data_IF_612187984526
#
_entry.id   IF_612187984526
#
_cell.length_a   1.000
_cell.length_b   1.000
_cell.length_c   1.000
_cell.angle_alpha   90.00
_cell.angle_beta   90.00
_cell.angle_gamma   90.00
#
_symmetry.space_group_name_H-M   'P 1'
#
loop_
_entity.id
_entity.type
_entity.pdbx_description
1 polymer ?
#
# COMPACT_ATOMS: atom_id res chain seq x y z
N UNK A 1 33.48 -41.51 36.86
CA UNK A 1 32.66 -41.67 36.31
C UNK A 1 31.97 -40.14 36.23
N UNK A 2 32.55 -39.27 35.40
CA UNK A 2 32.21 -37.76 35.00
C UNK A 2 30.86 -37.55 34.17
N UNK A 3 29.72 -36.78 34.76
CA UNK A 3 28.46 -36.69 33.86
C UNK A 3 28.81 -35.63 33.26
N UNK A 4 29.03 -35.73 31.78
CA UNK A 4 28.52 -34.21 31.56
C UNK A 4 27.34 -34.00 31.09
N UNK A 5 27.22 -32.92 31.89
CA UNK A 5 25.50 -32.19 31.13
C UNK A 5 25.67 -31.43 30.12
N UNK A 6 25.51 -32.32 28.76
CA UNK A 6 24.82 -31.41 27.74
C UNK A 6 24.00 -30.27 27.72
N UNK A 7 24.34 -28.76 27.99
CA UNK A 7 23.35 -28.02 28.10
C UNK A 7 23.12 -27.71 26.75
N UNK A 8 21.84 -28.21 26.13
CA UNK A 8 21.21 -27.72 25.30
C UNK A 8 20.39 -26.28 25.82
N UNK A 9 21.57 -25.31 24.73
CA UNK A 9 20.80 -24.31 24.74
C UNK A 9 20.11 -23.77 23.53
N UNK A 10 18.83 -23.95 24.05
CA UNK A 10 17.24 -24.17 23.36
C UNK A 10 17.66 -22.77 22.33
N UNK A 11 18.05 -22.17 21.58
CA UNK A 11 17.88 -20.93 20.91
C UNK A 11 16.28 -20.66 20.80
N UNK A 12 15.74 -20.19 21.74
CA UNK A 12 14.51 -19.30 21.36
C UNK A 12 14.64 -18.79 20.25
N UNK A 13 14.35 -19.01 18.94
CA UNK A 13 13.16 -18.49 17.58
C UNK A 13 12.79 -17.72 18.18
N UNK A 14 13.03 -16.37 18.84
CA UNK A 14 12.10 -15.27 18.93
C UNK A 14 11.82 -14.93 17.94
N UNK A 15 9.79 -15.42 18.22
CA UNK A 15 9.31 -15.19 17.12
C UNK A 15 9.14 -13.48 16.66
N UNK A 16 9.81 -14.00 14.99
CA UNK A 16 9.94 -12.60 14.17
C UNK A 16 9.45 -11.62 14.39
N UNK A 17 9.26 -10.45 14.39
CA UNK A 17 8.01 -9.24 14.44
C UNK A 17 8.07 -8.74 12.93
N UNK A 18 7.09 -8.18 12.64
CA UNK A 18 6.55 -8.06 11.38
C UNK A 18 6.18 -6.37 11.40
N UNK A 19 6.64 -5.96 9.66
CA UNK A 19 6.16 -4.92 9.17
C UNK A 19 4.67 -4.73 8.50
N UNK A 20 3.78 -4.26 8.59
CA UNK A 20 2.89 -3.95 8.34
C UNK A 20 2.61 -3.44 6.62
N UNK A 21 2.77 -3.58 5.69
CA UNK A 21 3.47 -2.51 4.48
C UNK A 21 1.77 -2.60 3.15
N UNK A 22 1.45 -1.72 2.65
CA UNK A 22 0.20 -0.96 1.63
C UNK A 22 0.80 -1.82 0.98
N UNK A 23 -0.45 -3.18 0.48
CA UNK A 23 -0.23 -3.95 -0.97
C UNK A 23 0.48 -3.00 -2.17
N UNK A 24 -0.07 -1.82 -2.40
CA UNK A 24 0.75 -0.98 -3.00
C UNK A 24 2.05 -1.06 -3.81
N UNK A 25 2.73 -0.91 -1.91
CA UNK A 25 3.98 -1.31 -2.02
C UNK A 25 5.20 -2.52 -2.02
N UNK A 26 4.31 -3.47 -2.49
CA UNK A 26 4.53 -4.68 -2.32
C UNK A 26 6.11 -5.01 -3.06
N UNK A 27 5.83 -5.03 -4.52
CA UNK A 27 7.26 -4.98 -5.12
C UNK A 27 8.66 -4.26 -4.79
N UNK A 28 8.57 -2.97 -4.11
CA UNK A 28 9.64 -2.32 -3.88
C UNK A 28 9.94 -2.74 -2.72
N UNK A 29 9.22 -2.67 -1.64
CA UNK A 29 9.42 -2.76 0.19
C UNK A 29 9.82 -4.78 -0.05
N UNK A 30 9.30 -5.54 -0.59
CA UNK A 30 9.88 -6.94 -1.16
C UNK A 30 11.36 -6.77 -1.35
N UNK A 31 11.91 -6.03 -2.22
CA UNK A 31 13.06 -5.96 -3.26
C UNK A 31 14.23 -5.28 -2.23
N UNK A 32 13.86 -4.17 -1.77
CA UNK A 32 14.63 -3.46 -0.18
C UNK A 32 14.72 -4.77 0.75
N UNK A 33 13.62 -5.32 1.50
CA UNK A 33 13.60 -6.36 2.35
C UNK A 33 14.71 -7.41 1.78
N UNK A 34 14.59 -8.27 0.68
CA UNK A 34 15.54 -9.11 0.29
C UNK A 34 17.02 -8.37 0.38
N UNK A 35 17.02 -7.39 -0.30
CA UNK A 35 18.69 -7.09 -0.07
C UNK A 35 19.57 -6.10 1.39
N UNK A 36 18.44 -6.13 2.27
CA UNK A 36 18.61 -5.40 4.31
C UNK A 36 19.38 -7.03 4.36
N UNK A 37 20.57 -6.00 4.77
CA UNK A 37 21.07 -7.00 5.91
C UNK A 37 20.43 -7.60 7.58
N UNK A 38 20.77 -8.80 7.57
CA UNK A 38 19.59 -9.42 8.25
C UNK A 38 17.89 -9.41 8.44
N UNK A 39 17.68 -9.61 7.01
CA UNK A 39 16.01 -9.35 6.40
C UNK A 39 15.74 -10.64 7.30
N UNK A 40 16.26 -11.68 7.76
CA UNK A 40 15.82 -12.72 8.95
C UNK A 40 15.09 -12.60 9.95
N UNK A 41 15.91 -11.19 10.43
CA UNK A 41 15.19 -10.79 11.68
C UNK A 41 13.89 -10.26 11.48
N UNK A 42 12.91 -9.91 10.96
CA UNK A 42 11.38 -9.43 10.79
C UNK A 42 10.89 -9.86 9.22
N UNK A 43 9.52 -10.40 9.60
CA UNK A 43 9.12 -10.48 7.83
C UNK A 43 8.04 -9.29 7.75
N UNK A 44 7.91 -9.17 6.43
CA UNK A 44 6.65 -8.48 5.90
C UNK A 44 5.59 -9.00 5.67
N UNK A 45 4.76 -7.98 6.08
CA UNK A 45 2.91 -8.44 5.73
C UNK A 45 2.38 -7.79 4.74
N UNK A 46 1.73 -7.86 3.80
CA UNK A 46 1.06 -7.16 2.42
C UNK A 46 -0.72 -6.92 2.66
N UNK A 47 -1.27 -5.48 2.78
CA UNK A 47 -2.38 -5.43 2.31
C UNK A 47 -3.14 -4.13 2.41
N UNK A 48 -4.30 -4.53 2.73
CA UNK A 48 -4.78 -2.33 2.44
C UNK A 48 -4.63 -2.10 3.96
N UNK A 49 -4.07 -0.86 3.97
CA UNK A 49 -3.84 -0.36 4.93
C UNK A 49 -4.74 0.08 5.98
N UNK A 50 -5.96 0.65 5.75
CA UNK A 50 -6.83 0.57 6.76
C UNK A 50 -7.04 -0.43 7.70
N UNK A 51 -6.76 -2.03 6.71
CA UNK A 51 -7.38 -3.13 6.89
C UNK A 51 -6.24 -3.79 8.24
N UNK A 52 -5.28 -3.37 7.78
CA UNK A 52 -3.73 -3.81 8.40
C UNK A 52 -4.13 -2.75 10.01
N UNK A 53 -4.25 -1.44 10.17
CA UNK A 53 -4.46 -0.64 11.09
C UNK A 53 -5.48 -0.75 12.29
N UNK A 54 -6.57 -1.56 11.30
CA UNK A 54 -7.83 -2.31 12.23
C UNK A 54 -7.59 -3.22 12.61
N UNK A 55 -6.30 -4.00 12.38
CA UNK A 55 -5.53 -5.70 12.13
C UNK A 55 -5.07 -5.71 14.16
N UNK A 56 -4.37 -4.46 13.77
CA UNK A 56 -2.58 -3.98 14.47
C UNK A 56 -3.62 -3.04 16.16
N UNK A 57 -4.55 -2.52 16.34
CA UNK A 57 -5.68 -2.16 17.15
C UNK A 57 -6.27 -3.39 18.29
N UNK A 58 -6.86 -4.30 17.36
CA UNK A 58 -7.18 -5.78 18.07
C UNK A 58 -6.03 -7.18 18.50
N UNK A 59 -4.91 -6.62 17.83
CA UNK A 59 -3.98 -7.31 18.10
C UNK A 59 -2.03 -6.73 17.56
N UNK A 60 -2.09 -6.08 18.67
CA UNK A 60 -0.43 -6.12 18.45
C UNK A 60 1.01 -6.59 18.53
N UNK A 61 0.59 -8.11 19.14
CA UNK A 61 2.41 -8.66 19.30
C UNK A 61 2.28 -9.30 17.76
N UNK A 62 4.03 -8.60 18.64
CA UNK A 62 5.21 -8.99 17.17
C UNK A 62 4.72 -7.82 15.67
N UNK A 63 3.74 -6.76 15.98
CA UNK A 63 4.28 -5.58 14.98
C UNK A 63 5.41 -4.90 15.69
N UNK A 64 6.21 -4.86 14.68
CA UNK A 64 7.29 -3.35 15.36
C UNK A 64 7.24 -2.15 14.60
N UNK A 65 6.52 -2.16 13.09
CA UNK A 65 6.19 -1.34 12.22
C UNK A 65 4.91 -1.06 11.17
N UNK A 66 4.79 0.48 10.34
CA UNK A 66 3.82 -0.15 9.63
C UNK A 66 4.23 0.81 8.33
N UNK A 67 3.75 0.48 7.29
CA UNK A 67 4.26 1.71 6.20
C UNK A 67 2.94 1.67 5.34
N UNK A 68 2.57 2.48 5.41
CA UNK A 68 1.00 2.73 4.75
C UNK A 68 0.45 3.71 3.79
N UNK A 69 -0.57 3.94 3.30
CA UNK A 69 -0.60 4.63 1.75
C UNK A 69 -1.94 5.34 2.12
N UNK A 70 -2.19 5.95 3.36
CA UNK A 70 -3.22 6.57 3.94
C UNK A 70 -2.99 7.47 5.20
N UNK A 71 -3.44 8.64 5.52
CA UNK A 71 -3.36 9.65 6.76
C UNK A 71 -4.19 8.70 7.78
N UNK A 72 -5.44 8.48 7.43
CA UNK A 72 -6.74 8.21 7.96
C UNK A 72 -5.90 6.41 8.52
N UNK A 73 -5.51 5.66 8.49
CA UNK A 73 -4.69 4.84 8.59
C UNK A 73 -3.71 4.76 9.97
N UNK A 74 -3.11 5.89 9.85
CA UNK A 74 -1.98 6.28 11.02
C UNK A 74 -3.28 7.36 12.09
N UNK A 75 -3.99 8.12 11.58
CA UNK A 75 -5.23 8.59 12.57
C UNK A 75 -5.44 7.41 13.12
N UNK A 76 -6.07 6.33 13.22
CA UNK A 76 -6.17 4.99 13.83
C UNK A 76 -5.57 4.58 14.71
N UNK A 77 -4.30 4.51 14.70
CA UNK A 77 -3.11 4.14 15.40
C UNK A 77 -2.61 4.77 16.00
N UNK A 78 -2.90 6.62 16.02
CA UNK A 78 -2.43 7.38 16.73
C UNK A 78 -3.47 7.78 17.77
N UNK A 79 -4.80 7.33 17.43
CA UNK A 79 -5.70 7.65 18.02
C UNK A 79 -5.47 6.48 19.32
N UNK A 80 -5.74 5.36 19.25
CA UNK A 80 -5.26 4.26 19.75
C UNK A 80 -4.09 4.02 20.91
N UNK A 81 -3.11 4.95 20.35
CA UNK A 81 -1.60 5.26 21.49
C UNK A 81 -0.31 4.25 20.89
N UNK A 82 -1.25 3.75 19.83
CA UNK A 82 -0.09 2.27 19.45
C UNK A 82 1.29 2.83 19.15
N UNK A 83 1.28 3.60 18.31
CA UNK A 83 2.08 4.06 17.43
C UNK A 83 3.06 5.89 18.01
N UNK A 84 4.18 5.59 17.86
CA UNK A 84 5.76 6.11 17.99
C UNK A 84 4.96 7.41 16.99
N UNK A 85 4.62 8.66 17.22
CA UNK A 85 4.25 9.62 17.15
C UNK A 85 5.30 10.20 16.66
N UNK A 86 6.83 10.36 17.17
CA UNK A 86 7.95 11.04 16.66
C UNK A 86 8.42 10.31 14.94
N UNK A 87 8.01 8.88 15.33
CA UNK A 87 8.70 7.99 14.01
C UNK A 87 8.07 8.20 13.14
N UNK A 88 6.51 8.84 12.57
CA UNK A 88 6.16 9.15 11.68
C UNK A 88 6.62 10.15 10.83
N UNK A 89 6.72 9.50 9.36
CA UNK A 89 7.56 9.79 8.35
C UNK A 89 6.67 9.71 6.89
N UNK A 90 6.27 10.96 5.82
CA UNK A 90 6.03 10.82 5.07
C UNK A 90 7.43 10.33 3.96
N UNK A 91 7.29 9.39 3.13
CA UNK A 91 8.26 9.32 2.49
C UNK A 91 8.43 9.54 0.76
N UNK A 92 6.95 9.76 0.73
CA UNK A 92 6.47 9.56 -0.81
C UNK A 92 5.19 10.24 -0.54
N UNK A 93 4.29 10.64 -2.37
CA UNK A 93 3.36 10.56 -2.56
C UNK A 93 2.78 10.01 -4.10
N UNK A 94 1.81 9.88 -4.59
CA UNK A 94 0.92 9.12 -5.67
C UNK A 94 -0.11 9.88 -6.48
N UNK A 95 -0.40 9.60 -7.52
CA UNK A 95 -1.97 9.94 -8.07
C UNK A 95 -2.52 8.91 -8.33
N UNK A 96 -3.63 9.08 -8.86
CA UNK A 96 -4.62 8.41 -9.54
C UNK A 96 -4.77 8.46 -10.78
N UNK A 97 -5.30 7.28 -11.41
CA UNK A 97 -5.19 7.59 -12.78
C UNK A 97 -6.45 5.97 -13.08
N UNK A 98 -7.28 6.53 -14.44
CA UNK A 98 -8.21 5.37 -14.97
C UNK A 98 -6.93 4.63 -15.70
N UNK A 99 -7.41 3.18 -15.44
CA UNK A 99 -6.36 2.62 -16.53
C UNK A 99 -7.66 1.44 -17.22
N UNK A 100 -6.98 0.50 -18.62
CA UNK A 100 -7.41 -0.51 -19.06
C UNK A 100 -6.37 -1.50 -19.43
N UNK A 101 -6.47 -2.73 -19.66
CA UNK A 101 -5.47 -3.99 -20.13
C UNK A 101 -5.58 -3.38 -21.77
N UNK A 102 -5.92 -2.89 -22.59
CA UNK A 102 -5.82 -2.69 -23.80
C UNK A 102 -5.53 -0.67 -24.37
N UNK A 103 -5.61 -0.56 -25.13
CA UNK A 103 -5.53 0.61 -25.45
C UNK A 103 -6.88 1.33 -26.57
N UNK A 104 -7.68 0.43 -27.03
CA UNK A 104 -9.00 0.52 -27.69
C UNK A 104 -9.44 1.57 -27.35
N UNK A 105 -9.36 2.57 -26.08
CA UNK A 105 -9.87 3.65 -25.27
C UNK A 105 -9.29 4.27 -24.96
N UNK A 106 -8.84 5.64 -25.17
CA UNK A 106 -7.55 6.84 -24.78
C UNK A 106 -8.63 7.81 -23.97
N UNK A 107 -9.79 8.18 -24.19
CA UNK A 107 -10.52 9.26 -23.47
C UNK A 107 -11.18 9.00 -22.46
N UNK A 108 -12.09 9.96 -21.22
CA UNK A 108 -12.72 9.94 -20.99
C UNK A 108 -14.38 9.91 -21.36
N UNK A 109 -14.44 10.24 -22.42
CA UNK A 109 -15.61 10.45 -23.42
C UNK A 109 -15.78 9.21 -24.23
N UNK A 110 -14.97 8.59 -25.03
CA UNK A 110 -14.81 7.04 -24.78
C UNK A 110 -15.19 6.02 -23.71
N UNK A 111 -14.59 6.31 -22.46
CA UNK A 111 -14.94 5.11 -21.44
C UNK A 111 -16.13 5.35 -21.31
N UNK A 112 -16.82 6.72 -21.04
CA UNK A 112 -18.16 7.20 -20.68
C UNK A 112 -19.45 6.05 -21.47
N UNK A 113 -18.81 6.16 -22.85
CA UNK A 113 -19.61 5.91 -23.73
C UNK A 113 -19.62 4.10 -23.92
N UNK A 114 -18.45 3.68 -23.58
CA UNK A 114 -18.33 1.83 -23.61
C UNK A 114 -19.23 0.92 -22.17
N UNK A 115 -19.36 -0.01 -23.17
CA UNK A 115 -20.19 -1.09 -22.16
C UNK A 115 -19.22 -1.80 -20.66
N UNK A 116 -17.97 -1.36 -20.76
CA UNK A 116 -17.26 -1.78 -19.29
C UNK A 116 -17.26 -1.57 -17.92
N UNK A 117 -17.43 -2.28 -17.27
CA UNK A 117 -17.22 -1.72 -15.57
C UNK A 117 -15.33 -1.12 -15.35
N UNK A 118 -16.25 -0.51 -14.42
CA UNK A 118 -15.47 0.73 -13.39
C UNK A 118 -15.21 -0.86 -12.21
N UNK A 119 -14.08 -0.51 -11.75
CA UNK A 119 -13.85 -1.77 -10.81
C UNK A 119 -12.99 -0.70 -10.12
N UNK A 120 -12.91 -0.49 -8.31
CA UNK A 120 -12.46 0.31 -7.79
C UNK A 120 -11.94 -0.91 -6.67
N UNK A 121 -10.63 -0.43 -5.32
CA UNK A 121 -10.64 -0.78 -4.27
C UNK A 121 -11.86 -1.20 -3.28
N UNK A 122 -11.98 -1.46 -2.44
CA UNK A 122 -13.51 -1.39 -1.62
C UNK A 122 -12.64 0.05 -0.63
N UNK A 123 -13.14 0.84 -0.09
CA UNK A 123 -12.77 1.56 0.64
C UNK A 123 -13.03 1.54 1.86
N UNK A 124 -13.76 0.59 2.88
CA UNK A 124 -13.48 0.03 3.63
C UNK A 124 -12.31 -0.53 4.06
N UNK A 125 -11.67 -1.55 3.62
CA UNK A 125 -10.39 -1.73 3.73
C UNK A 125 -8.80 -1.10 3.20
N UNK A 126 -9.22 -0.49 1.75
CA UNK A 126 -7.96 -0.13 1.41
C UNK A 126 -8.15 1.59 0.85
N UNK A 127 -7.05 2.05 1.16
CA UNK A 127 -7.02 3.84 0.94
C UNK A 127 -7.38 4.33 -0.56
N UNK A 128 -6.79 3.14 -1.61
CA UNK A 128 -7.48 3.40 -3.09
C UNK A 128 -8.92 3.58 -3.28
N UNK A 129 -9.66 2.79 -2.73
CA UNK A 129 -11.18 2.89 -2.47
C UNK A 129 -11.43 3.98 -2.26
N UNK A 130 -11.12 4.99 -0.94
CA UNK A 130 -11.22 5.78 -0.58
C UNK A 130 -11.30 7.48 -1.62
N UNK A 131 -9.79 7.35 -1.99
CA UNK A 131 -9.53 7.98 -3.06
C UNK A 131 -10.33 8.23 -4.13
N UNK A 132 -10.46 6.78 -4.89
CA UNK A 132 -11.43 6.44 -5.76
C UNK A 132 -12.55 7.17 -5.63
N UNK A 133 -13.24 7.00 -4.76
CA UNK A 133 -14.74 7.65 -4.43
C UNK A 133 -14.70 9.17 -4.26
N UNK A 134 -14.18 9.28 -3.72
CA UNK A 134 -13.84 10.67 -3.95
C UNK A 134 -13.88 11.28 -5.46
N UNK A 135 -12.78 10.44 -5.88
CA UNK A 135 -12.24 11.05 -7.47
C UNK A 135 -14.16 10.40 -8.52
N UNK A 136 -14.59 9.60 -8.46
CA UNK A 136 -15.57 8.93 -8.68
C UNK A 136 -16.95 10.16 -9.18
N UNK A 137 -17.17 10.80 -7.97
CA UNK A 137 -18.75 11.58 -7.64
C UNK A 137 -18.30 12.98 -8.69
N UNK A 138 -16.61 13.31 -8.62
CA UNK A 138 -16.26 14.37 -9.57
C UNK A 138 -16.23 14.24 -11.41
N UNK A 139 -15.96 12.66 -11.51
CA UNK A 139 -15.78 12.93 -12.81
C UNK A 139 -17.09 11.66 -13.74
N UNK A 140 -17.75 11.24 -12.71
CA UNK A 140 -19.18 10.66 -13.11
C UNK A 140 -20.55 10.88 -12.96
N UNK A 141 -21.29 10.74 -13.47
CA UNK A 141 -22.96 10.83 -13.34
C UNK A 141 -23.61 9.28 -11.94
N UNK A 142 -24.42 9.98 -11.43
CA UNK A 142 -25.07 8.68 -10.67
C UNK A 142 -25.86 8.08 -11.29
N UNK A 143 -26.15 7.80 -12.62
CA UNK A 143 -26.34 7.04 -13.59
C UNK A 143 -25.26 5.50 -13.84
N UNK A 144 -24.08 6.17 -13.99
CA UNK A 144 -22.85 5.55 -14.52
C UNK A 144 -22.26 4.99 -13.40
N UNK A 145 -22.25 5.57 -12.22
CA UNK A 145 -21.83 4.95 -10.91
C UNK A 145 -22.76 4.10 -10.58
N UNK A 146 -23.91 4.12 -10.43
CA UNK A 146 -24.88 2.97 -10.15
C UNK A 146 -24.95 1.36 -11.17
N UNK A 147 -25.05 1.81 -12.70
CA UNK A 147 -24.87 1.00 -13.33
C UNK A 147 -23.38 0.09 -13.77
N UNK A 148 -21.97 0.80 -13.72
CA UNK A 148 -20.81 0.34 -14.16
C UNK A 148 -20.65 0.31 -12.79
N UNK A 149 -20.20 0.81 -11.63
CA UNK A 149 -19.14 0.76 -10.35
C UNK A 149 -19.50 -0.91 -9.97
N UNK A 150 -18.18 -0.97 -9.68
CA UNK A 150 -17.76 -2.69 -8.65
C UNK A 150 -16.94 -2.03 -7.83
N UNK A 151 -17.18 -2.58 -6.40
CA UNK A 151 -16.28 -2.35 -5.58
C UNK A 151 -15.34 -4.19 -5.01
N UNK A 152 -14.03 -4.28 -5.20
CA UNK A 152 -13.99 -5.33 -4.66
C UNK A 152 -11.97 -5.37 -4.27
N UNK A 153 -11.79 -5.79 -2.82
CA UNK A 153 -10.28 -5.82 -2.75
C UNK A 153 -9.25 -4.93 -2.20
N UNK A 154 -8.47 -5.00 -2.54
CA UNK A 154 -7.00 -3.82 -2.50
C UNK A 154 -7.02 -3.44 -4.17
N UNK A 155 -5.94 -2.06 -4.06
CA UNK A 155 -5.53 -1.80 -5.45
C UNK A 155 -4.70 -2.84 -6.18
N UNK A 156 -3.93 -3.69 -5.65
CA UNK A 156 -3.18 -4.35 -5.97
C UNK A 156 -4.24 -5.58 -6.53
N UNK A 157 -5.23 -5.99 -6.08
CA UNK A 157 -6.30 -6.97 -6.57
C UNK A 157 -6.82 -5.87 -8.48
N UNK A 158 -7.19 -4.92 -7.83
CA UNK A 158 -7.87 -4.49 -9.01
C UNK A 158 -6.94 -4.17 -10.07
N UNK A 159 -5.58 -3.63 -9.99
CA UNK A 159 -4.96 -3.80 -10.98
C UNK A 159 -4.82 -5.36 -11.70
N UNK A 160 -4.39 -6.57 -10.85
CA UNK A 160 -4.77 -7.15 -11.47
C UNK A 160 -5.94 -8.41 -12.20
N UNK A 161 -7.02 -7.95 -11.83
CA UNK A 161 -8.13 -7.90 -12.12
C UNK A 161 -8.42 -6.90 -13.98
N UNK A 162 -7.45 -5.81 -13.86
CA UNK A 162 -7.71 -5.22 -15.12
C UNK A 162 -6.48 -5.62 -16.01
N UNK A 163 -5.40 -6.06 -15.82
CA UNK A 163 -4.48 -7.17 -16.20
C UNK A 163 -5.18 -8.40 -16.93
N UNK A 164 -5.83 -8.91 -16.38
CA UNK A 164 -6.63 -10.35 -16.71
C UNK A 164 -7.51 -10.24 -17.79
N UNK A 165 -8.43 -9.31 -17.55
CA UNK A 165 -9.46 -9.27 -17.97
C UNK A 165 -9.93 -7.30 -18.66
N UNK A 166 -10.19 -7.70 -19.98
CA UNK A 166 -10.45 -6.47 -21.19
C UNK A 166 -11.72 -5.66 -20.82
N UNK A 167 -13.01 -6.45 -20.22
CA UNK A 167 -14.13 -5.82 -19.97
C UNK A 167 -14.16 -4.65 -18.90
N UNK A 168 -13.16 -4.62 -17.99
CA UNK A 168 -12.76 -3.56 -17.14
C UNK A 168 -12.00 -2.74 -17.49
N UNK A 169 -12.82 -1.39 -16.84
CA UNK A 169 -11.47 0.02 -16.33
C UNK A 169 -11.61 -0.52 -14.82
N UNK A 170 -9.88 0.10 -14.33
CA UNK A 170 -9.89 0.52 -13.03
C UNK A 170 -9.26 1.53 -12.67
N UNK A 171 -9.44 2.07 -11.26
CA UNK A 171 -9.17 3.51 -10.89
C UNK A 171 -7.63 2.80 -9.68
N UNK A 172 -6.63 3.24 -10.29
CA UNK A 172 -5.69 2.33 -9.47
C UNK A 172 -4.52 3.60 -9.17
N UNK A 173 -3.75 3.71 -8.48
CA UNK A 173 -2.21 4.68 -8.42
C UNK A 173 -1.36 4.14 -9.60
N UNK A 174 -1.04 5.81 -10.17
CA UNK A 174 -0.26 5.80 -11.39
C UNK A 174 0.87 4.94 -11.29
N UNK A 175 1.70 4.34 -9.93
CA UNK A 175 3.19 3.39 -10.15
C UNK A 175 2.24 2.04 -10.07
N UNK A 176 0.84 1.89 -9.91
CA UNK A 176 0.53 0.58 -9.57
C UNK A 176 -0.12 0.18 -11.56
N UNK A 177 -0.49 1.22 -12.13
CA UNK A 177 -0.64 1.30 -13.51
C UNK A 177 0.71 0.99 -14.77
N UNK A 178 2.20 1.72 -14.04
CA UNK A 178 3.30 1.47 -14.51
C UNK A 178 3.80 -0.07 -13.93
N UNK A 179 3.93 -0.31 -13.01
CA UNK A 179 3.92 -1.58 -12.31
C UNK A 179 3.35 -2.68 -13.33
N UNK A 180 2.54 -2.64 -13.82
CA UNK A 180 1.69 -3.71 -14.45
C UNK A 180 1.26 -3.51 -15.97
N UNK A 181 2.12 -2.42 -16.85
CA UNK A 181 2.22 -2.47 -17.57
C UNK A 181 0.49 -1.71 -18.37
N UNK A 182 -0.11 -1.30 -17.40
CA UNK A 182 -1.79 -0.99 -17.59
C UNK A 182 -1.68 0.36 -18.31
N UNK A 183 -2.27 0.35 -19.87
CA UNK A 183 -2.56 1.73 -20.46
C UNK A 183 -3.89 2.55 -19.43
N UNK A 184 -3.03 3.75 -19.21
CA UNK A 184 -3.30 5.08 -18.73
C UNK A 184 -4.40 6.10 -20.01
N UNK A 185 -5.80 5.42 -19.52
CA UNK A 185 -7.04 6.14 -20.17
C UNK A 185 -7.02 7.73 -19.64
N UNK A 186 -7.03 7.83 -18.59
CA UNK A 186 -7.09 8.99 -17.81
C UNK A 186 -6.36 9.39 -17.08
N UNK A 187 -5.05 10.67 -16.10
CA UNK A 187 -5.13 11.15 -15.63
C UNK A 187 -6.43 11.74 -14.65
N UNK A 188 -5.93 10.85 -13.37
CA UNK A 188 -7.10 11.91 -12.57
C UNK A 188 -6.65 13.34 -12.14
N UNK A 189 -7.15 14.36 -11.86
CA UNK A 189 -6.74 15.77 -11.37
C UNK A 189 -6.71 15.71 -9.82
N UNK A 190 -5.45 16.06 -9.08
CA UNK A 190 -5.12 15.75 -7.91
C UNK A 190 -6.52 16.67 -6.56
N UNK A 191 -6.82 17.55 -7.57
CA UNK A 191 -7.80 18.22 -6.64
C UNK A 191 -9.10 17.42 -6.80
N UNK A 192 -9.43 15.98 -6.83
CA UNK A 192 -10.36 14.83 -6.87
C UNK A 192 -10.61 14.38 -5.72
N UNK A 193 -8.93 14.56 -5.14
CA UNK A 193 -9.02 13.54 -3.86
C UNK A 193 -8.28 13.94 -3.36
N UNK A 194 -8.17 13.46 -1.91
CA UNK A 194 -7.62 14.06 -0.92
C UNK A 194 -5.68 13.64 -1.49
N UNK A 195 -4.11 14.27 -0.54
CA UNK A 195 -3.08 13.87 -0.67
C UNK A 195 -2.74 12.32 -0.94
N UNK A 196 -2.42 11.81 -1.48
CA UNK A 196 -1.86 10.54 -1.44
C UNK A 196 -0.78 10.38 -0.98
N UNK A 197 -0.37 9.89 0.33
CA UNK A 197 1.00 10.18 0.95
C UNK A 197 1.23 8.42 1.26
N UNK A 198 2.26 7.98 1.52
CA UNK A 198 2.76 7.46 1.88
C UNK A 198 3.92 7.63 2.76
N UNK A 199 3.04 7.28 4.51
CA UNK A 199 4.07 7.08 5.54
C UNK A 199 4.54 5.76 5.95
N UNK A 200 5.60 5.96 7.23
CA UNK A 200 5.86 4.60 7.64
C UNK A 200 6.43 5.45 9.21
N UNK A 201 6.14 4.56 9.70
CA UNK A 201 5.91 4.20 11.33
C UNK A 201 6.48 3.23 12.41
N UNK A 202 6.85 3.51 13.36
CA UNK A 202 7.36 2.63 14.54
C UNK A 202 6.02 2.92 15.43
N UNK A 203 6.37 1.64 15.96
CA UNK A 203 5.03 1.37 16.67
C UNK A 203 5.83 1.15 18.57
N UNK A 204 5.02 1.72 19.16
CA UNK A 204 5.84 2.21 20.61
C UNK A 204 6.11 0.80 21.08
N UNK A 205 5.95 -0.03 20.87
CA UNK A 205 6.20 -1.64 21.55
C UNK A 205 7.34 -2.28 20.97
N UNK A 206 7.89 -1.54 19.92
CA UNK A 206 9.20 -1.81 18.92
C UNK A 206 10.17 -1.94 19.35
N UNK A 207 11.08 -2.68 20.10
CA UNK A 207 12.70 -2.94 20.55
C UNK A 207 13.17 -3.61 19.17
N UNK A 208 12.52 -3.63 18.33
CA UNK A 208 13.76 -4.81 17.04
C UNK A 208 14.38 -3.78 16.89
N UNK A 209 15.86 -3.34 16.70
CA UNK A 209 16.62 -2.63 16.04
C UNK A 209 17.08 -2.53 14.58
N UNK A 210 16.28 -3.83 13.88
CA UNK A 210 16.59 -4.13 12.40
C UNK A 210 15.49 -3.24 11.85
N UNK A 211 14.61 -3.78 12.66
CA UNK A 211 13.16 -2.92 12.22
C UNK A 211 13.24 -1.35 11.92
N UNK A 212 14.14 -0.65 12.80
CA UNK A 212 14.73 0.35 13.12
C UNK A 212 15.60 0.92 11.92
N UNK A 213 16.19 -0.25 11.96
CA UNK A 213 17.16 0.16 11.06
C UNK A 213 16.79 0.46 9.43
N UNK A 214 15.80 -0.42 9.01
CA UNK A 214 15.53 -0.85 7.63
C UNK A 214 14.35 0.66 7.81
N UNK A 215 14.06 0.93 8.18
CA UNK A 215 12.54 2.00 8.35
C UNK A 215 13.52 3.47 8.06
N UNK A 216 14.63 3.63 8.44
CA UNK A 216 15.77 4.86 8.26
C UNK A 216 16.33 4.80 7.19
N UNK A 217 16.57 3.11 6.70
CA UNK A 217 17.34 3.15 5.12
C UNK A 217 16.07 3.91 4.23
N UNK A 218 14.75 3.10 4.15
CA UNK A 218 13.94 3.77 3.37
C UNK A 218 14.10 5.12 3.33
N UNK A 219 14.15 5.42 3.83
CA UNK A 219 14.15 7.24 4.10
C UNK A 219 15.28 7.74 2.96
N UNK A 220 16.42 6.83 3.27
CA UNK A 220 17.77 7.18 2.43
C UNK A 220 17.74 8.11 1.13
N UNK A 221 18.41 9.19 0.63
CA UNK A 221 18.21 9.89 -0.56
C UNK A 221 18.22 8.78 -1.85
N UNK A 222 19.35 7.36 -1.17
CA UNK A 222 19.45 6.84 -2.53
C UNK A 222 17.64 6.13 -2.56
N UNK A 223 17.15 5.42 -1.83
CA UNK A 223 16.05 5.16 -1.85
C UNK A 223 15.00 5.97 -2.00
N UNK A 224 14.53 7.45 -2.26
CA UNK A 224 13.71 8.09 -2.80
C UNK A 224 13.88 8.37 -3.99
N UNK A 225 15.49 8.53 -4.64
CA UNK A 225 15.68 8.50 -6.34
C UNK A 225 15.04 7.13 -6.89
N UNK A 226 15.08 6.12 -6.03
CA UNK A 226 14.36 5.24 -6.54
C UNK A 226 12.88 4.69 -6.92
N UNK A 227 12.63 5.22 -5.98
CA UNK A 227 11.04 5.57 -5.83
C UNK A 227 10.22 6.65 -6.86
N UNK A 228 11.31 7.88 -7.11
CA UNK A 228 10.96 8.45 -8.29
C UNK A 228 10.83 8.28 -9.61
N UNK A 229 12.06 7.28 -9.82
CA UNK A 229 11.90 6.19 -11.17
C UNK A 229 11.06 5.28 -11.21
N UNK A 230 10.25 5.18 -10.47
CA UNK A 230 9.07 4.32 -10.24
C UNK A 230 7.28 4.93 -10.52
N UNK A 231 7.73 6.30 -10.67
CA UNK A 231 6.59 7.06 -10.66
C UNK A 231 6.07 7.32 -9.51
N UNK A 232 6.75 7.48 -7.95
CA UNK A 232 6.32 7.99 -7.12
C UNK A 232 6.63 9.67 -6.96
N UNK A 233 5.92 10.50 -6.44
CA UNK A 233 6.79 11.62 -6.22
C UNK A 233 7.19 12.10 -4.57
N UNK A 234 8.09 12.12 -4.72
CA UNK A 234 9.25 12.73 -3.32
C UNK A 234 8.80 14.11 -3.21
N UNK A 235 8.50 14.62 -2.09
CA UNK A 235 8.40 16.22 -1.51
C UNK A 235 9.74 16.89 -1.33
#
# INVERSE_FOLDING_TARGET
MVLFILSFLTSCDGDSEIIMVAASLEKIISEKHSNFENNDKFHLNYGGSLSHARRIINNQNKIGAVIFSSSESFEILNESGIINKSSIKTFASNSLVIVSSTNEINNLDELKGSKKKLLIADPKIAPAGIYSTQSINKIFDENFIKDKLLISGDVSYVSNMIRSNKDFFGIVYKTEALKNNLHIVYNIPTNFHDKIEYKMGILSSNENIHINKFINDLDSKKNQNELEKLGFIID
#
